data_IF_288321895660
#
_entry.id   IF_288321895660
#
_cell.length_a   1.000
_cell.length_b   1.000
_cell.length_c   1.000
_cell.angle_alpha   90.00
_cell.angle_beta   90.00
_cell.angle_gamma   90.00
#
_symmetry.space_group_name_H-M   'P 1'
#
loop_
_entity.id
_entity.type
_entity.pdbx_description
1 polymer ?
#
# COMPACT_ATOMS: atom_id res chain seq x y z
N UNK A 1 3.50 -21.88 7.53
CA UNK A 1 4.94 -21.16 8.24
C UNK A 1 5.77 -20.32 7.22
N UNK A 2 6.38 -19.15 7.57
CA UNK A 2 6.60 -18.31 6.92
C UNK A 2 8.66 -18.36 6.96
N UNK A 3 9.18 -18.41 6.12
CA UNK A 3 10.60 -18.36 5.69
C UNK A 3 10.88 -17.06 6.08
N UNK A 4 12.20 -17.10 6.45
CA UNK A 4 13.00 -15.74 5.82
C UNK A 4 13.36 -15.48 4.51
N UNK A 5 13.83 -14.55 4.01
CA UNK A 5 13.69 -14.40 2.80
C UNK A 5 15.54 -14.76 2.36
N UNK A 6 16.10 -15.49 1.55
CA UNK A 6 17.01 -15.34 1.08
C UNK A 6 17.82 -14.39 0.69
N UNK A 7 19.32 -14.26 1.09
CA UNK A 7 19.91 -12.87 0.09
C UNK A 7 19.74 -12.74 -1.29
N UNK A 8 19.29 -13.81 -2.01
CA UNK A 8 18.79 -13.99 -3.46
C UNK A 8 17.69 -13.22 -3.55
N UNK A 9 16.67 -12.97 -2.75
CA UNK A 9 15.33 -12.86 -2.76
C UNK A 9 15.79 -11.36 -2.89
N UNK A 10 16.03 -10.95 -1.80
CA UNK A 10 16.24 -9.61 -0.85
C UNK A 10 17.15 -8.96 -2.29
N UNK A 11 18.44 -9.40 -2.76
CA UNK A 11 18.32 -8.74 -3.79
C UNK A 11 17.90 -8.70 -5.36
N UNK A 12 17.06 -9.37 -5.35
CA UNK A 12 15.93 -9.43 -6.38
C UNK A 12 14.86 -8.22 -6.08
N UNK A 13 14.30 -8.11 -5.26
CA UNK A 13 13.08 -7.01 -4.78
C UNK A 13 13.51 -5.81 -5.02
N UNK A 14 15.30 -5.89 -4.32
CA UNK A 14 15.94 -4.40 -4.12
C UNK A 14 16.25 -3.99 -5.80
N UNK A 15 16.39 -4.63 -6.72
CA UNK A 15 16.21 -4.46 -8.43
C UNK A 15 15.29 -3.92 -8.58
N UNK A 16 14.40 -5.01 -8.04
CA UNK A 16 13.06 -4.55 -8.81
C UNK A 16 12.22 -3.10 -8.48
N UNK A 17 12.53 -2.74 -6.94
CA UNK A 17 12.18 -1.74 -6.34
C UNK A 17 13.28 -0.26 -7.22
N UNK A 18 14.03 -0.74 -7.49
CA UNK A 18 14.96 0.27 -8.33
C UNK A 18 14.48 0.91 -10.00
N UNK A 19 14.08 -0.52 -10.33
CA UNK A 19 13.71 -0.24 -11.93
C UNK A 19 11.97 0.46 -11.68
N UNK A 20 11.17 0.15 -10.87
CA UNK A 20 10.02 0.70 -10.50
C UNK A 20 10.33 1.89 -10.15
N UNK A 21 11.15 2.20 -9.60
CA UNK A 21 11.48 3.81 -9.17
C UNK A 21 11.85 4.89 -10.27
N UNK A 22 12.79 4.10 -11.43
CA UNK A 22 13.01 4.77 -12.12
C UNK A 22 11.87 5.00 -13.05
N UNK A 23 11.16 4.05 -13.16
CA UNK A 23 9.67 4.18 -14.30
C UNK A 23 9.05 5.47 -13.68
N UNK A 24 8.80 5.08 -12.31
CA UNK A 24 7.41 5.77 -11.32
C UNK A 24 7.78 7.38 -11.55
N UNK A 25 9.14 7.31 -10.98
CA UNK A 25 9.43 9.06 -11.41
C UNK A 25 9.33 9.75 -12.30
N UNK A 26 8.70 9.10 -13.58
CA UNK A 26 8.73 9.48 -14.88
C UNK A 26 7.07 10.10 -15.27
N UNK A 27 6.17 9.34 -14.32
CA UNK A 27 4.78 9.29 -14.63
C UNK A 27 4.43 10.90 -14.07
N UNK A 28 3.43 10.87 -14.87
CA UNK A 28 2.67 12.71 -14.46
C UNK A 28 2.50 12.51 -13.00
N UNK A 29 2.08 13.35 -12.55
CA UNK A 29 1.18 13.33 -11.10
C UNK A 29 0.09 13.21 -11.11
N UNK A 30 -0.83 13.26 -12.08
CA UNK A 30 -2.18 12.70 -12.50
C UNK A 30 -2.47 11.11 -12.40
N UNK A 31 -1.12 10.87 -12.85
CA UNK A 31 -0.67 8.82 -13.46
C UNK A 31 -0.64 8.21 -11.71
N UNK A 32 0.47 9.32 -10.88
CA UNK A 32 0.36 8.99 -9.70
C UNK A 32 -0.69 8.83 -8.41
N UNK A 33 -1.26 10.03 -8.85
CA UNK A 33 -2.69 10.35 -8.16
C UNK A 33 -3.65 9.24 -8.20
N UNK A 34 -4.05 8.62 -9.90
CA UNK A 34 -4.99 7.49 -9.95
C UNK A 34 -3.90 6.10 -9.53
N UNK A 35 -2.58 6.18 -9.23
CA UNK A 35 -2.29 4.85 -8.72
C UNK A 35 -2.59 4.76 -7.16
N UNK A 36 -2.50 6.08 -6.31
CA UNK A 36 -2.76 5.98 -4.90
C UNK A 36 -4.42 5.25 -4.65
N UNK A 37 -4.95 6.03 -5.69
CA UNK A 37 -6.50 5.81 -5.36
C UNK A 37 -7.03 4.19 -5.45
N UNK A 38 -6.14 3.75 -6.78
CA UNK A 38 -6.01 2.20 -6.98
C UNK A 38 -5.72 1.73 -5.47
N UNK A 39 -4.57 1.47 -5.11
CA UNK A 39 -4.36 1.57 -3.65
C UNK A 39 -5.18 1.47 -2.81
N UNK A 40 -5.93 2.26 -2.33
CA UNK A 40 -7.18 2.93 -1.46
C UNK A 40 -8.17 1.75 -1.54
N UNK A 41 -8.39 2.01 -2.91
CA UNK A 41 -10.02 0.36 -3.17
C UNK A 41 -9.23 -0.52 -2.84
N UNK A 42 -8.53 -0.92 -3.22
CA UNK A 42 -7.68 -2.33 -3.48
C UNK A 42 -7.82 -2.48 -1.75
N UNK A 43 -7.44 -1.31 -1.08
CA UNK A 43 -7.21 -2.15 0.74
C UNK A 43 -8.41 -2.08 1.21
N UNK A 44 -9.88 -1.22 0.84
CA UNK A 44 -11.15 -1.51 0.90
C UNK A 44 -11.86 -2.33 0.07
N UNK A 45 -11.37 -2.87 -0.88
CA UNK A 45 -12.28 -3.96 -1.22
C UNK A 45 -11.73 -5.59 -0.82
N UNK A 46 -10.68 -5.57 -0.56
CA UNK A 46 -9.95 -6.45 0.34
C UNK A 46 -11.27 -7.33 1.69
N UNK A 47 -11.31 -6.44 2.13
CA UNK A 47 -13.12 -7.18 2.93
C UNK A 47 -12.11 -7.44 4.71
N UNK A 48 -13.14 -8.26 4.99
CA UNK A 48 -13.20 -8.69 6.12
C UNK A 48 -11.67 -9.48 5.72
N UNK A 49 -11.06 -10.28 5.19
CA UNK A 49 -10.15 -11.38 5.31
C UNK A 49 -8.48 -10.73 5.80
N UNK A 50 -8.80 -9.46 5.33
CA UNK A 50 -7.40 -8.62 5.64
C UNK A 50 -7.57 -8.28 7.06
N UNK A 51 -9.03 -7.94 7.66
CA UNK A 51 -8.86 -7.55 9.10
C UNK A 51 -8.63 -9.06 9.58
N UNK A 52 -9.25 -9.96 9.13
CA UNK A 52 -9.12 -10.91 9.73
C UNK A 52 -8.07 -11.23 9.83
N UNK A 53 -7.05 -11.52 8.99
CA UNK A 53 -5.56 -12.32 8.77
C UNK A 53 -4.41 -11.32 9.80
N UNK A 54 -4.92 -9.75 9.68
CA UNK A 54 -4.24 -8.72 10.71
C UNK A 54 -4.89 -9.13 12.55
N UNK A 55 -5.94 -9.66 12.55
CA UNK A 55 -6.31 -9.94 13.85
C UNK A 55 -5.37 -11.36 14.75
N UNK A 56 -5.20 -12.22 13.86
CA UNK A 56 -4.51 -13.30 13.83
C UNK A 56 -2.98 -13.18 14.22
N UNK A 57 -2.57 -12.25 12.86
CA UNK A 57 -1.03 -12.14 13.22
C UNK A 57 -0.53 -10.99 14.61
N UNK A 58 -1.72 -10.13 15.20
CA UNK A 58 -1.36 -9.02 16.00
C UNK A 58 -2.29 -9.05 17.27
N UNK A 59 -2.82 -9.87 17.12
CA UNK A 59 -3.77 -10.11 18.22
C UNK A 59 -4.60 -8.19 19.25
N UNK A 60 -4.73 -7.83 17.89
CA UNK A 60 -5.41 -6.52 18.44
C UNK A 60 -6.67 -5.96 17.49
N UNK A 61 -7.87 -5.73 18.52
CA UNK A 61 -8.93 -5.69 18.53
C UNK A 61 -9.75 -5.00 16.79
N UNK A 62 -10.67 -6.18 16.85
CA UNK A 62 -11.02 -6.05 15.32
C UNK A 62 -11.89 -3.92 14.83
N UNK A 63 -11.90 -3.57 15.73
CA UNK A 63 -12.24 -2.12 15.27
C UNK A 63 -11.37 -1.22 15.44
N UNK A 64 -10.03 -1.72 16.00
CA UNK A 64 -8.93 -0.82 15.60
C UNK A 64 -8.71 -1.15 14.32
N UNK A 65 -8.44 -2.09 13.86
CA UNK A 65 -7.64 -2.46 12.66
C UNK A 65 -8.57 -1.82 11.34
N UNK A 66 -9.99 -2.13 11.97
CA UNK A 66 -10.54 -1.64 11.05
C UNK A 66 -10.99 0.13 10.42
N UNK A 67 -10.47 1.27 11.59
CA UNK A 67 -10.08 2.23 12.06
C UNK A 67 -8.56 2.69 11.31
N UNK A 68 -7.55 1.71 11.38
CA UNK A 68 -6.27 1.33 10.72
C UNK A 68 -6.83 1.61 9.31
N UNK A 69 -7.42 0.49 8.64
CA UNK A 69 -7.00 0.15 6.93
C UNK A 69 -7.95 2.06 6.47
N UNK A 70 -9.43 2.21 7.43
CA UNK A 70 -9.64 3.56 7.10
C UNK A 70 -8.71 4.42 7.03
N UNK A 71 -7.65 5.22 8.13
CA UNK A 71 -6.92 5.97 8.02
C UNK A 71 -6.09 5.86 6.82
N UNK A 72 -5.48 4.44 6.77
CA UNK A 72 -4.64 4.14 5.41
C UNK A 72 -5.39 4.96 4.20
N UNK A 73 -6.29 4.44 4.29
CA UNK A 73 -7.27 4.55 2.69
C UNK A 73 -7.60 6.53 2.90
N UNK A 74 -7.88 6.80 3.46
CA UNK A 74 -7.89 8.15 4.08
C UNK A 74 -6.74 9.17 3.66
N UNK A 75 -5.16 8.57 3.78
CA UNK A 75 -3.72 9.40 3.86
C UNK A 75 -3.57 9.48 2.13
N UNK A 76 -3.95 7.60 2.04
CA UNK A 76 -3.69 7.14 0.45
C UNK A 76 -4.41 8.36 -1.01
N UNK A 77 -6.05 8.64 -0.78
CA UNK A 77 -6.84 9.58 -0.81
C UNK A 77 -5.95 11.02 -0.97
N UNK A 78 -5.85 11.39 0.53
CA UNK A 78 -5.21 12.54 0.19
C UNK A 78 -3.92 12.97 -0.41
N UNK A 79 -2.94 12.31 -0.28
CA UNK A 79 -2.03 12.53 -1.36
C UNK A 79 -2.19 12.33 -2.77
N UNK A 80 -3.49 11.51 -2.49
CA UNK A 80 -3.56 11.80 -4.35
C UNK A 80 -4.06 12.96 -4.91
N UNK A 81 -5.05 13.65 -3.87
CA UNK A 81 -5.62 14.96 -4.02
C UNK A 81 -4.37 15.88 -4.17
N UNK A 82 -3.22 15.72 -3.82
CA UNK A 82 -2.33 16.73 -2.88
C UNK A 82 -1.65 16.43 -4.88
N UNK A 83 -1.34 15.36 -5.20
CA UNK A 83 -0.79 15.16 -6.49
C UNK A 83 -1.72 15.40 -7.62
N UNK A 84 -3.10 15.45 -7.53
CA UNK A 84 -3.71 16.28 -8.72
C UNK A 84 -3.89 17.83 -8.78
N UNK A 85 -3.26 18.57 -7.15
CA UNK A 85 -3.23 20.07 -7.01
C UNK A 85 -1.77 19.90 -7.86
N UNK A 86 -0.62 19.82 -8.06
CA UNK A 86 0.76 19.57 -8.23
C UNK A 86 1.55 20.22 -6.79
N UNK A 87 0.86 19.77 -6.17
CA UNK A 87 1.51 20.39 -4.59
C UNK A 87 3.05 19.03 -4.22
#
# INVERSE_FOLDING_TARGET
MFKDASTTEINNVMQAAWKAFHEYRKLPLTERARFMKAIASALENSGDALIKTAMEETNLPEARLRNERARTVFQLNSYAVACERGD
#
